data_IF_249678856693
#
_entry.id   IF_249678856693
#
_cell.length_a   1.000
_cell.length_b   1.000
_cell.length_c   1.000
_cell.angle_alpha   90.00
_cell.angle_beta   90.00
_cell.angle_gamma   90.00
#
_symmetry.space_group_name_H-M   'P 1'
#
loop_
_entity.id
_entity.type
_entity.pdbx_description
1 polymer ?
#
# COMPACT_ATOMS: atom_id res chain seq x y z
N UNK A 1 15.56 -7.42 18.30
CA UNK A 1 16.60 -6.92 16.86
C UNK A 1 17.14 -5.53 17.56
N UNK A 2 16.68 -4.67 18.66
CA UNK A 2 17.02 -2.96 19.00
C UNK A 2 18.55 -3.59 19.11
N UNK A 3 19.30 -4.13 19.32
CA UNK A 3 20.42 -4.48 19.63
C UNK A 3 21.66 -4.29 18.43
N UNK A 4 21.08 -3.74 17.35
CA UNK A 4 21.90 -4.08 15.87
C UNK A 4 22.81 -2.89 15.70
N UNK A 5 22.64 -1.86 15.99
CA UNK A 5 23.57 -0.42 15.36
C UNK A 5 24.92 -0.33 16.45
N UNK A 6 24.45 -1.29 17.69
CA UNK A 6 25.57 -1.31 18.88
C UNK A 6 26.41 -2.23 18.88
N UNK A 7 25.81 -3.49 18.20
CA UNK A 7 26.31 -4.52 18.14
C UNK A 7 27.68 -5.05 16.70
N UNK A 8 26.64 -4.21 15.78
CA UNK A 8 27.31 -4.18 14.59
C UNK A 8 28.37 -3.33 14.49
N UNK A 9 29.22 -3.66 14.49
CA UNK A 9 30.82 -2.77 14.60
C UNK A 9 31.08 -1.78 13.57
N UNK A 10 30.61 -2.45 12.08
CA UNK A 10 30.51 -1.22 10.61
C UNK A 10 29.57 -0.17 11.21
N UNK A 11 28.47 -0.61 11.11
CA UNK A 11 27.44 0.25 11.48
C UNK A 11 27.48 1.05 12.70
N UNK A 12 28.49 0.72 13.50
CA UNK A 12 28.68 1.45 14.81
C UNK A 12 29.73 2.82 14.06
N UNK A 13 30.76 2.14 13.52
CA UNK A 13 31.47 2.99 13.23
C UNK A 13 31.28 3.83 11.77
N UNK A 14 30.32 3.89 11.06
CA UNK A 14 29.84 4.20 10.16
C UNK A 14 28.77 5.83 10.26
N UNK A 15 28.22 5.48 11.72
CA UNK A 15 27.20 6.33 12.50
C UNK A 15 27.70 6.54 13.65
N UNK A 16 28.60 6.26 14.19
CA UNK A 16 29.04 7.16 15.25
C UNK A 16 30.33 6.88 15.31
N UNK A 17 30.77 8.00 16.04
CA UNK A 17 32.30 8.30 16.13
C UNK A 17 32.72 9.11 17.24
N UNK A 18 33.28 8.17 18.76
CA UNK A 18 34.01 8.57 19.84
C UNK A 18 32.51 8.49 20.94
N UNK A 19 31.67 7.79 20.37
CA UNK A 19 30.73 7.10 21.17
C UNK A 19 29.19 8.51 20.81
N UNK A 20 29.62 9.74 19.81
CA UNK A 20 28.86 10.87 19.48
C UNK A 20 28.21 10.22 18.10
N UNK A 21 27.10 10.42 17.64
CA UNK A 21 27.12 10.65 16.16
C UNK A 21 27.77 11.53 15.50
N UNK A 22 27.34 10.37 13.91
CA UNK A 22 27.92 11.15 12.65
C UNK A 22 26.47 11.84 12.22
N UNK A 23 26.14 13.33 12.09
CA UNK A 23 24.90 13.71 12.01
C UNK A 23 24.99 13.97 10.63
N UNK A 24 25.77 13.89 9.63
CA UNK A 24 25.69 14.63 7.90
C UNK A 24 25.73 12.81 7.40
N UNK A 25 26.06 11.99 7.93
CA UNK A 25 25.88 10.10 7.97
C UNK A 25 24.39 10.11 8.17
N UNK A 26 23.95 10.18 9.20
CA UNK A 26 22.55 9.93 9.69
C UNK A 26 21.59 10.96 8.64
N UNK A 27 21.59 11.77 8.61
CA UNK A 27 20.82 12.90 7.27
C UNK A 27 21.25 12.46 5.98
N UNK A 28 22.02 11.81 5.64
CA UNK A 28 22.61 11.31 4.31
C UNK A 28 21.20 9.67 4.28
N UNK A 29 21.49 9.13 5.13
CA UNK A 29 20.95 7.70 5.64
C UNK A 29 19.11 8.18 4.94
N UNK A 30 19.14 9.28 5.67
CA UNK A 30 17.27 9.81 6.12
C UNK A 30 17.31 9.90 4.89
N UNK A 31 18.08 11.35 4.17
CA UNK A 31 17.70 11.00 2.86
C UNK A 31 16.99 10.24 1.76
N UNK A 32 18.63 8.59 1.59
CA UNK A 32 18.30 7.93 1.13
C UNK A 32 16.47 6.96 1.43
N UNK A 33 16.77 6.81 2.80
CA UNK A 33 14.85 6.26 3.44
C UNK A 33 13.94 6.87 2.50
N UNK A 34 14.02 8.46 2.70
CA UNK A 34 13.12 9.17 2.34
C UNK A 34 13.09 8.67 0.22
N UNK A 35 14.13 8.71 -0.50
CA UNK A 35 14.16 8.49 -1.62
C UNK A 35 13.77 7.00 -1.98
N UNK A 36 14.12 5.99 -1.06
CA UNK A 36 13.65 4.67 -1.34
C UNK A 36 12.04 4.68 -1.34
N UNK A 37 11.49 5.20 -0.13
CA UNK A 37 10.10 5.37 -0.23
C UNK A 37 9.30 5.83 -1.16
N UNK A 38 9.93 6.72 -2.00
CA UNK A 38 9.36 7.53 -3.31
C UNK A 38 9.30 6.80 -4.17
N UNK A 39 10.54 5.87 -4.63
CA UNK A 39 10.59 4.82 -5.33
C UNK A 39 9.69 3.81 -4.99
N UNK A 40 9.64 2.90 -3.66
CA UNK A 40 8.47 2.17 -3.45
C UNK A 40 7.04 2.15 -3.42
N UNK A 41 6.59 3.44 -3.40
CA UNK A 41 5.11 4.12 -3.20
C UNK A 41 4.90 4.34 -4.66
N UNK A 42 5.76 4.81 -5.59
CA UNK A 42 5.76 4.54 -7.49
C UNK A 42 5.63 3.06 -7.81
N UNK A 43 6.28 2.07 -6.92
CA UNK A 43 6.31 0.68 -8.06
C UNK A 43 4.87 -0.07 -7.41
N UNK A 44 4.97 -0.03 -5.99
CA UNK A 44 3.60 -0.35 -4.99
C UNK A 44 2.61 0.48 -6.18
N UNK A 45 2.12 1.22 -6.43
CA UNK A 45 1.29 2.26 -6.85
C UNK A 45 0.90 1.56 -8.94
N UNK A 46 1.92 0.94 -9.43
CA UNK A 46 2.03 0.83 -10.45
C UNK A 46 1.83 -1.21 -10.51
N UNK A 47 2.06 -1.28 -9.27
CA UNK A 47 1.64 -2.90 -9.79
C UNK A 47 0.37 -3.30 -8.70
N UNK A 48 -0.11 -2.68 -7.61
CA UNK A 48 -0.71 -3.04 -6.71
C UNK A 48 -2.57 -2.83 -7.59
N UNK A 49 -2.27 -3.33 -9.07
CA UNK A 49 -3.40 -3.91 -10.18
C UNK A 49 -3.84 -2.27 -10.47
N UNK A 50 -5.58 -2.16 -10.63
CA UNK A 50 -6.04 -1.19 -10.63
C UNK A 50 -5.55 -0.15 -10.01
N UNK A 51 -5.31 1.35 -10.57
CA UNK A 51 -4.38 2.44 -9.69
C UNK A 51 -5.58 2.68 -8.84
N UNK A 52 -5.25 2.43 -7.63
CA UNK A 52 -6.51 2.82 -6.42
C UNK A 52 -6.06 4.23 -6.35
N UNK A 53 -7.22 4.93 -6.21
CA UNK A 53 -6.89 6.54 -5.78
C UNK A 53 -5.72 6.83 -4.87
N UNK A 54 -5.01 7.80 -4.85
CA UNK A 54 -3.82 7.81 -4.16
C UNK A 54 -4.31 7.84 -2.67
N UNK A 55 -5.19 8.10 -2.03
CA UNK A 55 -5.31 8.89 -0.28
C UNK A 55 -5.31 7.12 0.43
N UNK A 56 -5.77 6.11 -0.03
CA UNK A 56 -5.54 4.96 -0.19
C UNK A 56 -4.33 4.39 0.72
N UNK A 57 -3.50 4.44 -0.89
CA UNK A 57 -1.83 3.75 -0.57
C UNK A 57 -1.00 4.67 0.77
N UNK A 58 -1.60 5.76 0.81
CA UNK A 58 -1.08 6.47 2.04
C UNK A 58 -0.84 5.93 3.52
N UNK A 59 -2.41 5.78 3.24
CA UNK A 59 -3.18 5.16 5.08
C UNK A 59 -2.71 3.61 5.25
N UNK A 60 -2.20 2.49 4.61
CA UNK A 60 -1.26 1.64 4.71
C UNK A 60 -0.16 1.21 6.23
N UNK A 61 -0.87 0.82 6.72
CA UNK A 61 -0.36 0.38 7.85
C UNK A 61 0.61 -0.45 8.21
N UNK A 62 1.86 -0.91 8.97
CA UNK A 62 2.45 -2.17 9.12
C UNK A 62 2.68 -2.90 10.13
N UNK A 63 1.60 -2.12 11.76
CA UNK A 63 1.62 -2.72 12.84
C UNK A 63 0.15 -2.30 13.48
N UNK A 64 -0.55 -3.19 14.09
CA UNK A 64 -1.75 -2.75 15.07
C UNK A 64 -1.37 -1.51 15.87
N UNK A 65 -1.67 -1.01 16.45
CA UNK A 65 -2.22 0.47 17.20
C UNK A 65 -3.24 0.22 18.16
N UNK A 66 -3.23 0.46 19.42
CA UNK A 66 -4.40 0.58 20.79
C UNK A 66 -5.31 1.63 20.21
N UNK A 67 -5.15 2.79 19.53
CA UNK A 67 -6.08 3.96 19.12
C UNK A 67 -6.41 3.73 18.18
N UNK A 68 -4.97 3.34 17.06
CA UNK A 68 -5.81 4.08 15.60
C UNK A 68 -5.68 3.12 14.20
N UNK A 69 -6.01 1.52 15.19
CA UNK A 69 -6.58 0.59 14.00
C UNK A 69 -5.65 -0.40 13.69
N UNK A 70 -5.68 -0.98 13.06
CA UNK A 70 -4.91 -2.98 12.70
C UNK A 70 -3.95 -2.47 11.02
N UNK A 71 -3.07 -3.35 11.53
CA UNK A 71 -2.11 -3.31 10.28
C UNK A 71 -2.89 -3.65 8.85
N UNK A 72 -2.11 -3.26 7.74
CA UNK A 72 -2.78 -3.69 6.45
C UNK A 72 -1.80 -4.69 5.47
N UNK A 73 -0.68 -4.90 6.17
CA UNK A 73 -0.27 -5.64 5.52
C UNK A 73 0.20 -7.33 6.13
N UNK A 74 -0.19 -8.29 5.25
CA UNK A 74 0.33 -9.78 5.34
C UNK A 74 0.98 -10.62 4.83
N UNK A 75 1.59 -11.41 5.19
CA UNK A 75 2.21 -12.51 3.89
C UNK A 75 1.12 -13.86 3.91
N UNK A 76 0.83 -14.19 2.61
CA UNK A 76 -0.56 -15.02 2.27
C UNK A 76 0.37 -15.71 1.25
N UNK A 77 0.72 -17.18 1.73
CA UNK A 77 1.44 -18.50 0.90
C UNK A 77 2.70 -18.08 -0.04
N UNK A 78 3.41 -17.18 1.03
CA UNK A 78 4.57 -16.16 0.01
C UNK A 78 4.43 -15.41 -0.69
N UNK A 79 3.31 -14.52 -0.96
CA UNK A 79 3.17 -13.07 -1.36
C UNK A 79 2.76 -12.49 -0.20
N UNK A 80 3.31 -10.99 -0.22
CA UNK A 80 2.63 -9.79 0.32
C UNK A 80 1.44 -9.43 -0.34
N UNK A 81 0.27 -9.13 0.96
CA UNK A 81 -0.56 -8.71 0.25
C UNK A 81 -0.96 -7.42 1.45
N UNK A 82 -2.04 -6.55 1.01
CA UNK A 82 -1.61 -4.92 1.49
C UNK A 82 -3.54 -5.61 1.16
N UNK A 83 -4.31 -4.84 2.20
CA UNK A 83 -5.85 -5.21 3.12
C UNK A 83 -6.23 -4.11 3.37
N UNK A 84 -7.30 -3.07 2.15
CA UNK A 84 -8.40 -2.45 2.58
C UNK A 84 -8.97 -2.36 3.09
N UNK A 85 -10.31 -1.57 3.58
CA UNK A 85 -11.41 -1.90 4.19
C UNK A 85 -12.51 -1.16 2.69
N UNK A 86 -13.56 -0.85 2.10
CA UNK A 86 -14.18 -0.34 1.34
C UNK A 86 -15.61 0.15 1.81
N UNK A 87 -16.31 1.09 2.43
CA UNK A 87 -17.24 1.52 3.04
C UNK A 87 -18.37 2.59 2.21
N UNK A 88 -18.15 2.05 1.44
CA UNK A 88 -19.24 3.30 0.30
C UNK A 88 -20.87 2.67 0.38
N UNK A 89 -21.55 3.15 0.84
CA UNK A 89 -23.07 2.70 1.29
C UNK A 89 -23.47 1.95 2.68
N UNK A 90 -22.18 2.37 3.41
CA UNK A 90 -22.78 1.22 4.93
C UNK A 90 -23.46 1.34 5.78
N UNK A 91 -24.59 3.14 5.47
CA UNK A 91 -25.65 2.95 5.78
C UNK A 91 -26.84 3.03 5.37
N UNK A 92 -26.74 2.03 3.76
CA UNK A 92 -27.71 1.57 2.82
C UNK A 92 -27.68 0.06 3.63
N UNK A 93 -26.43 -0.97 3.40
CA UNK A 93 -26.21 -2.09 3.54
C UNK A 93 -25.61 -2.61 4.98
N UNK A 94 -24.50 -1.83 5.58
CA UNK A 94 -24.09 -2.46 6.52
C UNK A 94 -23.20 -3.46 6.10
N UNK A 95 -22.57 -3.48 4.95
CA UNK A 95 -21.43 -4.27 4.39
C UNK A 95 -20.06 -3.34 4.45
N UNK A 96 -19.37 -4.54 4.70
CA UNK A 96 -17.80 -3.75 4.82
C UNK A 96 -17.15 -4.60 3.98
N UNK A 97 -16.71 -4.03 2.62
CA UNK A 97 -15.98 -4.67 1.91
C UNK A 97 -14.58 -4.98 1.96
N UNK A 98 -13.41 -6.05 2.32
CA UNK A 98 -12.54 -6.05 2.93
C UNK A 98 -11.90 -6.48 1.48
N UNK A 99 -10.93 -5.88 0.37
CA UNK A 99 -9.86 -5.06 -0.75
C UNK A 99 -8.81 -5.91 -0.23
N UNK A 100 -8.21 -7.31 -0.95
CA UNK A 100 -6.91 -8.19 -0.91
C UNK A 100 -6.13 -7.23 -2.14
N UNK A 101 -5.11 -6.81 -1.93
CA UNK A 101 -3.95 -6.47 -3.51
C UNK A 101 -3.03 -7.30 -3.09
N UNK A 102 -2.38 -8.33 -3.73
CA UNK A 102 -1.32 -8.92 -3.55
C UNK A 102 -0.10 -8.05 -4.56
N UNK A 103 1.26 -7.78 -4.14
CA UNK A 103 2.09 -7.29 -4.89
C UNK A 103 3.17 -8.39 -5.55
N UNK A 104 3.85 -8.21 -6.79
CA UNK A 104 4.50 -8.62 -7.21
C UNK A 104 5.41 -9.48 -6.21
N UNK A 105 6.54 -10.23 -6.41
CA UNK A 105 7.42 -11.13 -5.83
C UNK A 105 8.41 -9.97 -5.33
N UNK A 106 8.93 -9.69 -6.60
CA UNK A 106 9.95 -9.28 -6.24
C UNK A 106 9.75 -7.41 -5.31
N UNK A 107 8.48 -6.75 -5.84
CA UNK A 107 8.51 -5.77 -5.08
C UNK A 107 7.45 -5.79 -3.09
N UNK A 108 7.21 -7.01 -3.07
CA UNK A 108 6.58 -7.76 -1.77
C UNK A 108 8.02 -8.04 -0.66
N UNK A 109 8.86 -8.08 -1.70
CA UNK A 109 10.51 -8.39 -0.97
C UNK A 109 10.72 -7.06 -0.60
N UNK A 110 10.80 -6.07 -1.16
CA UNK A 110 11.30 -4.68 -1.11
C UNK A 110 10.29 -4.36 0.49
N UNK A 111 9.44 -4.85 0.24
CA UNK A 111 8.38 -4.18 1.59
C UNK A 111 8.79 -4.77 2.70
N UNK A 112 9.18 -5.93 2.88
CA UNK A 112 9.52 -7.44 3.53
C UNK A 112 10.98 -6.75 4.20
N UNK A 113 12.14 -6.45 3.44
CA UNK A 113 12.83 -5.72 3.62
C UNK A 113 13.25 -4.48 4.12
N UNK A 114 12.21 -3.85 3.89
CA UNK A 114 12.00 -2.16 4.34
C UNK A 114 11.66 -2.44 6.02
N UNK A 115 10.50 -3.28 6.27
CA UNK A 115 9.67 -2.83 7.34
C UNK A 115 10.98 -4.03 8.57
N UNK A 116 11.81 -4.70 7.83
CA UNK A 116 12.48 -6.07 8.60
C UNK A 116 14.10 -4.94 8.76
N UNK A 117 14.72 -4.11 7.74
CA UNK A 117 16.08 -4.16 7.97
C UNK A 117 16.02 -2.65 8.20
N UNK A 118 15.06 -1.69 7.21
CA UNK A 118 15.39 -0.04 7.41
C UNK A 118 15.13 0.49 8.46
N UNK A 119 13.30 0.23 8.55
CA UNK A 119 12.39 0.29 9.85
C UNK A 119 12.95 0.69 11.14
N UNK A 120 13.36 -0.86 11.61
CA UNK A 120 13.74 -0.68 13.03
C UNK A 120 14.93 0.56 12.83
N UNK A 121 16.12 0.29 12.20
CA UNK A 121 16.64 1.46 12.58
C UNK A 121 16.79 2.74 12.42
N UNK A 122 15.57 3.29 11.01
CA UNK A 122 15.24 4.50 11.48
C UNK A 122 14.21 4.62 12.46
N UNK A 123 13.57 3.95 13.32
CA UNK A 123 12.95 4.14 14.68
C UNK A 123 14.09 4.53 15.41
N UNK A 124 15.48 3.87 15.38
CA UNK A 124 16.31 3.70 16.47
C UNK A 124 16.91 5.39 16.45
N UNK A 125 17.49 5.51 15.17
CA UNK A 125 17.83 6.96 14.96
C UNK A 125 16.68 7.94 15.39
N UNK A 126 15.68 8.24 15.08
CA UNK A 126 14.65 8.54 15.52
C UNK A 126 14.60 8.79 17.31
N UNK A 127 14.44 7.93 17.79
CA UNK A 127 14.36 7.89 19.40
C UNK A 127 15.68 8.53 19.45
N UNK A 128 17.12 8.37 19.11
CA UNK A 128 18.28 8.65 19.85
C UNK A 128 17.62 10.82 19.66
N UNK A 129 17.09 10.68 18.58
CA UNK A 129 17.30 12.41 18.27
C UNK A 129 15.84 13.39 19.00
N UNK A 130 15.05 11.87 19.36
CA UNK A 130 13.92 12.31 19.61
C UNK A 130 14.23 12.78 21.18
N UNK A 131 15.09 12.28 22.53
CA UNK A 131 15.91 12.84 23.39
C UNK A 131 16.23 13.75 23.47
N UNK A 132 15.70 14.70 22.33
CA UNK A 132 15.62 16.27 22.36
C UNK A 132 14.35 16.93 21.72
N UNK A 133 13.57 16.13 21.20
CA UNK A 133 12.28 16.76 20.57
C UNK A 133 11.06 16.11 21.24
N UNK A 134 9.81 16.76 21.19
CA UNK A 134 8.90 16.11 21.93
C UNK A 134 8.16 14.96 20.86
N UNK A 135 7.45 14.40 21.91
CA UNK A 135 7.10 13.26 21.33
C UNK A 135 6.16 12.76 20.22
N UNK A 136 6.68 12.55 18.97
CA UNK A 136 5.35 12.32 17.84
C UNK A 136 5.02 10.98 18.15
N UNK A 137 4.22 10.89 17.83
CA UNK A 137 3.10 9.27 17.91
C UNK A 137 4.02 8.03 16.79
N UNK A 138 4.67 7.13 17.19
CA UNK A 138 5.21 6.52 15.81
C UNK A 138 4.38 5.87 15.07
N UNK A 139 4.19 7.01 13.62
CA UNK A 139 2.93 6.52 12.74
C UNK A 139 3.08 5.21 12.52
N UNK A 140 2.38 4.12 12.75
CA UNK A 140 2.15 2.85 11.75
C UNK A 140 1.81 2.82 10.60
N UNK A 141 2.07 3.74 9.78
CA UNK A 141 2.19 3.94 8.58
C UNK A 141 3.56 3.46 7.93
N UNK A 142 3.25 2.57 6.31
CA UNK A 142 4.29 2.36 6.00
C UNK A 142 5.23 3.34 5.20
N UNK A 143 4.35 4.76 5.27
CA UNK A 143 4.89 6.03 4.76
C UNK A 143 4.23 7.37 5.62
N UNK A 144 5.32 6.59 6.64
CA UNK A 144 5.30 8.23 7.72
C UNK A 144 5.99 9.33 7.21
N UNK A 145 5.30 10.44 7.98
CA UNK A 145 5.54 11.64 7.46
C UNK A 145 7.76 11.79 7.05
N UNK A 146 8.14 12.80 6.92
CA UNK A 146 9.46 12.58 6.24
C UNK A 146 10.42 12.99 7.28
N UNK A 147 11.39 11.95 7.71
CA UNK A 147 12.15 12.27 9.02
C UNK A 147 12.71 13.70 9.51
N UNK A 148 13.36 14.55 8.49
CA UNK A 148 13.75 15.50 8.41
C UNK A 148 12.35 16.77 8.63
N UNK A 149 11.58 16.76 7.72
CA UNK A 149 10.99 17.69 7.14
C UNK A 149 9.45 17.66 7.25
N UNK A 150 9.06 16.76 8.17
CA UNK A 150 7.55 16.47 8.80
C UNK A 150 6.59 16.33 7.34
N UNK A 151 6.97 16.66 6.40
CA UNK A 151 6.54 16.47 5.19
C UNK A 151 5.77 14.99 5.17
N UNK A 152 4.14 15.25 5.31
CA UNK A 152 3.40 14.43 4.91
C UNK A 152 3.31 13.70 3.65
N UNK A 153 3.14 12.66 3.80
CA UNK A 153 2.40 11.76 2.26
C UNK A 153 1.52 12.53 2.02
N UNK A 154 1.15 12.78 0.37
CA UNK A 154 -0.38 13.41 -0.44
C UNK A 154 -0.16 13.08 -1.50
N UNK A 155 -0.94 13.21 -1.96
CA UNK A 155 -1.70 12.69 -3.24
C UNK A 155 -1.00 13.62 -4.75
N UNK A 156 -0.73 14.47 -4.02
CA UNK A 156 0.15 15.20 -5.28
C UNK A 156 1.63 14.54 -4.93
N UNK A 157 2.26 14.45 -3.79
CA UNK A 157 3.75 14.07 -3.71
C UNK A 157 3.69 12.80 -4.38
N UNK A 158 2.72 12.09 -4.51
CA UNK A 158 2.75 10.65 -4.95
C UNK A 158 2.97 10.70 -6.54
N UNK A 159 1.66 11.92 -7.29
CA UNK A 159 2.10 12.49 -8.24
C UNK A 159 2.71 13.11 -9.01
N UNK A 160 3.54 13.40 -8.03
CA UNK A 160 5.23 14.64 -8.40
C UNK A 160 6.33 13.31 -8.91
N UNK A 161 5.89 12.71 -7.80
CA UNK A 161 6.67 11.35 -7.81
C UNK A 161 6.99 10.22 -9.16
N UNK A 162 5.35 10.29 -9.21
CA UNK A 162 5.29 9.44 -10.70
C UNK A 162 5.81 10.00 -11.34
N UNK A 163 5.21 11.50 -12.19
CA UNK A 163 5.60 12.25 -13.59
C UNK A 163 6.84 12.32 -13.32
N UNK A 164 8.23 12.35 -12.04
CA UNK A 164 9.25 12.87 -12.29
C UNK A 164 10.08 11.43 -12.63
N UNK A 165 9.57 10.30 -12.24
CA UNK A 165 10.37 8.90 -12.61
C UNK A 165 9.99 8.32 -14.10
N UNK A 166 8.68 8.50 -14.34
CA UNK A 166 8.61 7.95 -16.13
C UNK A 166 8.88 9.22 -16.65
N UNK A 167 9.19 10.52 -16.63
CA UNK A 167 9.64 11.57 -17.69
C UNK A 167 10.86 11.34 -17.74
N UNK A 168 11.83 10.47 -16.29
CA UNK A 168 13.20 9.94 -16.51
C UNK A 168 13.31 8.69 -17.34
N UNK A 169 12.34 7.92 -17.08
CA UNK A 169 12.39 6.33 -17.45
C UNK A 169 11.81 6.48 -18.93
N UNK A 170 11.00 6.94 -19.25
CA UNK A 170 10.26 6.68 -20.12
C UNK A 170 10.06 7.98 -21.40
N UNK A 171 10.64 8.58 -20.59
CA UNK A 171 11.14 10.14 -21.61
C UNK A 171 10.11 10.79 -21.48
N UNK A 172 8.88 10.52 -21.21
CA UNK A 172 7.59 11.25 -21.22
C UNK A 172 6.81 11.07 -19.08
N UNK A 173 6.07 12.15 -19.09
CA UNK A 173 5.97 12.35 -17.33
C UNK A 173 4.57 12.19 -17.18
N UNK A 174 4.33 11.01 -16.73
CA UNK A 174 2.55 10.52 -16.91
C UNK A 174 2.43 11.01 -15.49
N UNK A 175 1.23 11.26 -15.44
CA UNK A 175 0.45 11.72 -14.41
C UNK A 175 -0.54 10.19 -13.39
N UNK A 176 -0.95 10.73 -12.47
CA UNK A 176 -1.79 9.11 -12.07
C UNK A 176 -2.93 8.88 -12.95
N UNK A 177 -3.74 9.99 -13.70
CA UNK A 177 -5.09 10.20 -14.09
C UNK A 177 -4.57 9.17 -15.93
N UNK A 178 -3.34 9.81 -16.59
CA UNK A 178 -2.41 9.10 -17.60
C UNK A 178 -2.62 7.61 -17.47
N UNK A 179 -1.42 7.24 -16.23
CA UNK A 179 -1.48 6.63 -16.08
C UNK A 179 -2.60 5.23 -15.96
N UNK A 180 -3.63 5.62 -15.19
CA UNK A 180 -5.04 4.89 -14.83
C UNK A 180 -5.59 4.52 -16.44
N UNK A 181 -5.36 5.57 -17.26
CA UNK A 181 -5.99 5.23 -18.44
C UNK A 181 -4.89 3.93 -19.51
N UNK A 182 -4.02 4.51 -19.36
CA UNK A 182 -2.58 3.62 -19.48
C UNK A 182 -2.90 2.07 -19.29
N UNK A 183 -3.28 1.57 -18.21
CA UNK A 183 -3.17 0.67 -17.10
C UNK A 183 -4.46 -0.04 -17.70
N UNK A 184 -5.89 0.39 -17.96
CA UNK A 184 -6.94 0.14 -18.69
C UNK A 184 -6.50 -0.02 -20.14
N UNK A 185 -5.95 0.30 -20.86
CA UNK A 185 -5.41 0.32 -22.23
C UNK A 185 -4.71 -1.24 -22.32
N UNK A 186 -3.73 -1.33 -21.03
CA UNK A 186 -2.93 -2.34 -21.42
C UNK A 186 -3.44 -3.66 -20.84
N UNK A 187 -4.86 -3.28 -20.00
CA UNK A 187 -5.51 -4.72 -19.35
C UNK A 187 -5.89 -5.04 -20.60
N UNK A 188 -7.23 -4.27 -21.49
CA UNK A 188 -7.59 -4.36 -22.61
C UNK A 188 -6.87 -5.07 -23.43
N UNK A 189 -5.57 -5.20 -23.47
CA UNK A 189 -4.81 -5.52 -24.86
C UNK A 189 -4.24 -6.64 -24.93
N UNK A 190 -3.95 -6.94 -23.18
CA UNK A 190 -3.10 -8.51 -23.06
C UNK A 190 -3.85 -9.05 -21.97
N UNK A 191 -4.93 -8.97 -20.92
CA UNK A 191 -5.17 -9.19 -19.99
C UNK A 191 -6.66 -10.52 -21.11
N UNK A 192 -7.05 -11.45 -20.22
CA UNK A 192 -7.89 -12.25 -20.81
C UNK A 192 -9.18 -11.35 -20.26
N UNK A 193 -10.15 -11.46 -21.12
CA UNK A 193 -11.79 -10.91 -21.33
C UNK A 193 -12.01 -11.11 -20.12
N UNK A 194 -12.34 -11.83 -19.30
CA UNK A 194 -12.80 -12.24 -18.01
C UNK A 194 -12.05 -11.18 -16.75
N UNK A 195 -10.79 -11.12 -17.03
CA UNK A 195 -10.35 -9.97 -15.86
C UNK A 195 -9.44 -8.80 -16.39
N UNK A 196 -10.16 -8.02 -17.81
CA UNK A 196 -9.69 -6.61 -18.07
C UNK A 196 -10.19 -6.11 -17.25
N UNK A 197 -10.18 -5.00 -17.16
CA UNK A 197 -10.25 -3.82 -16.42
C UNK A 197 -11.28 -3.07 -16.80
N UNK A 198 -12.51 -2.65 -16.12
CA UNK A 198 -13.55 -1.80 -16.38
C UNK A 198 -13.24 -0.84 -17.28
N UNK A 199 -14.08 -0.27 -18.74
CA UNK A 199 -13.79 1.27 -19.06
C UNK A 199 -14.14 2.45 -18.31
N UNK A 200 -13.34 3.61 -18.93
CA UNK A 200 -13.85 4.72 -17.99
C UNK A 200 -15.68 5.10 -18.47
N UNK A 201 -15.80 4.43 -19.50
CA UNK A 201 -17.21 4.93 -19.80
C UNK A 201 -18.29 4.20 -19.12
N UNK A 202 -18.19 3.30 -18.29
CA UNK A 202 -19.21 2.66 -17.48
C UNK A 202 -19.27 3.05 -15.95
N UNK A 203 -17.84 4.22 -15.67
CA UNK A 203 -17.39 4.01 -14.22
C UNK A 203 -19.09 4.92 -13.67
N UNK A 204 -18.93 5.97 -13.71
CA UNK A 204 -20.47 6.65 -13.67
C UNK A 204 -21.95 5.82 -13.77
N UNK A 205 -22.38 4.96 -14.20
CA UNK A 205 -23.63 4.34 -14.34
C UNK A 205 -23.27 2.99 -13.06
N UNK A 206 -22.11 2.29 -13.36
CA UNK A 206 -21.92 0.95 -12.54
C UNK A 206 -21.93 1.42 -10.91
N UNK A 207 -21.25 2.52 -10.60
CA UNK A 207 -21.39 2.77 -9.65
C UNK A 207 -22.24 3.05 -8.54
N UNK A 208 -23.58 2.42 -9.11
CA UNK A 208 -24.98 1.78 -8.63
C UNK A 208 -25.15 0.64 -8.58
N UNK A 209 -24.52 -0.12 -9.46
CA UNK A 209 -24.24 -1.67 -9.57
C UNK A 209 -23.66 -2.72 -9.10
N UNK A 210 -23.10 -2.18 -8.47
CA UNK A 210 -21.49 -2.46 -7.95
C UNK A 210 -22.04 -2.87 -6.68
N UNK A 211 -22.93 -3.13 -5.78
CA UNK A 211 -23.81 -3.13 -4.80
C UNK A 211 -24.25 -5.16 -4.91
N UNK A 212 -23.45 -5.58 -5.47
CA UNK A 212 -23.85 -7.36 -4.85
C UNK A 212 -23.16 -7.52 -3.42
N UNK A 213 -24.78 -7.99 -2.65
CA UNK A 213 -24.59 -8.75 -1.24
C UNK A 213 -23.70 -9.47 -1.44
N UNK A 214 -22.94 -10.02 -0.76
CA UNK A 214 -22.31 -11.26 -0.37
C UNK A 214 -23.16 -12.85 -0.67
N UNK A 215 -24.14 -12.55 -0.68
CA UNK A 215 -24.93 -13.92 -1.36
C UNK A 215 -24.93 -13.94 -2.97
N UNK A 216 -25.03 -12.89 -3.98
CA UNK A 216 -24.78 -13.02 -5.11
C UNK A 216 -23.20 -12.94 -5.23
N UNK A 217 -22.38 -12.20 -4.26
CA UNK A 217 -20.95 -12.73 -4.47
C UNK A 217 -20.44 -13.91 -4.52
N UNK A 218 -20.89 -14.50 -4.14
CA UNK A 218 -20.85 -16.47 -3.66
C UNK A 218 -21.38 -16.97 -4.58
N UNK A 219 -22.12 -16.86 -5.23
CA UNK A 219 -22.89 -18.06 -6.53
C UNK A 219 -22.00 -16.82 -7.74
N UNK A 220 -21.05 -16.60 -7.84
CA UNK A 220 -20.87 -15.69 -9.06
C UNK A 220 -19.09 -16.43 -9.13
N UNK A 221 -19.74 -16.96 -10.66
CA UNK A 221 -18.71 -17.79 -11.45
C UNK A 221 -17.59 -16.81 -11.81
N UNK A 222 -16.51 -17.63 -11.47
CA UNK A 222 -15.03 -16.82 -11.98
C UNK A 222 -14.35 -15.94 -12.72
N UNK A 223 -14.65 -16.28 -13.68
CA UNK A 223 -15.08 -15.28 -15.19
C UNK A 223 -15.43 -14.07 -14.79
N UNK A 224 -16.76 -13.64 -13.87
CA UNK A 224 -17.61 -12.78 -13.70
C UNK A 224 -16.59 -12.25 -12.42
N UNK A 225 -16.51 -12.91 -11.21
CA UNK A 225 -15.58 -12.60 -10.86
C UNK A 225 -14.63 -11.23 -10.70
N UNK A 226 -13.60 -11.93 -11.71
CA UNK A 226 -12.35 -11.11 -11.77
C UNK A 226 -12.36 -9.83 -12.28
N UNK A 227 -13.95 -9.17 -13.22
CA UNK A 227 -14.12 -8.34 -13.37
C UNK A 227 -14.62 -7.67 -12.34
N UNK A 228 -15.13 -7.85 -11.43
CA UNK A 228 -16.29 -7.31 -10.19
C UNK A 228 -14.77 -6.78 -9.28
N UNK A 229 -13.92 -7.88 -9.00
CA UNK A 229 -12.83 -7.50 -8.41
C UNK A 229 -11.95 -6.34 -8.86
N UNK A 230 -11.46 -6.56 -9.90
CA UNK A 230 -10.84 -5.16 -10.80
C UNK A 230 -11.53 -4.06 -10.44
N UNK A 231 -13.45 -3.85 -10.19
CA UNK A 231 -13.93 -2.39 -10.04
C UNK A 231 -13.67 -2.80 -8.43
N UNK A 232 -13.97 -3.06 -7.90
CA UNK A 232 -13.39 -3.08 -6.47
C UNK A 232 -12.14 -2.61 -5.93
N UNK A 233 -11.09 -3.50 -6.75
CA UNK A 233 -9.97 -2.64 -6.28
C UNK A 233 -9.87 -0.94 -6.78
N UNK A 234 -10.45 -0.77 -7.85
CA UNK A 234 -10.86 0.48 -8.53
C UNK A 234 -10.94 1.58 -7.37
N UNK A 235 -12.36 1.01 -5.98
CA UNK A 235 -13.23 1.99 -6.05
C UNK A 235 -12.71 2.43 -4.73
N UNK A 236 -13.66 3.36 -3.73
CA UNK A 236 -12.75 4.12 -3.02
C UNK A 236 -13.40 3.86 -1.56
N UNK A 237 -12.42 3.57 -0.12
CA UNK A 237 -12.79 3.60 0.70
C UNK A 237 -13.01 4.68 1.41
N UNK A 238 -13.93 5.04 2.71
CA UNK A 238 -14.00 5.90 3.60
C UNK A 238 -13.32 5.78 4.71
N UNK A 239 -12.63 7.16 5.32
CA UNK A 239 -11.37 7.32 6.14
C UNK A 239 -11.78 6.47 7.68
N UNK A 240 -13.20 6.61 7.85
CA UNK A 240 -14.03 5.73 9.03
C UNK A 240 -14.20 5.02 9.64
N UNK A 241 -12.62 3.67 8.97
CA UNK A 241 -12.99 2.39 8.78
C UNK A 241 -11.47 1.88 9.33
N UNK A 242 -11.25 1.53 9.85
CA UNK A 242 -9.94 1.02 10.59
C UNK A 242 -10.24 0.50 11.52
N UNK A 243 -11.23 0.55 12.14
CA UNK A 243 -11.48 -0.83 13.50
C UNK A 243 -11.98 -2.40 12.81
N UNK A 244 -11.17 -3.03 12.13
CA UNK A 244 -11.25 -4.24 11.36
C UNK A 244 -10.48 -5.20 12.11
N UNK A 245 -11.05 -6.14 12.82
CA UNK A 245 -10.01 -7.18 13.83
C UNK A 245 -9.12 -8.17 12.87
N UNK A 246 -8.10 -8.31 13.61
CA UNK A 246 -7.25 -8.96 12.78
C UNK A 246 -7.61 -10.72 12.73
N UNK A 247 -8.60 -11.53 13.65
CA UNK A 247 -9.28 -12.24 13.82
C UNK A 247 -10.53 -12.62 12.73
N UNK A 248 -10.94 -11.20 12.94
CA UNK A 248 -12.40 -11.17 12.08
C UNK A 248 -11.86 -10.99 10.50
N UNK A 249 -10.85 -10.83 9.84
CA UNK A 249 -10.59 -10.20 8.11
C UNK A 249 -10.77 -11.61 7.61
N UNK A 250 -10.31 -12.72 8.61
CA UNK A 250 -10.48 -14.27 7.82
C UNK A 250 -11.86 -14.86 8.17
N UNK A 251 -13.14 -14.10 8.49
CA UNK A 251 -14.13 -14.87 9.15
C UNK A 251 -15.24 -13.56 8.95
N UNK A 252 -15.14 -13.12 8.50
CA UNK A 252 -16.28 -12.09 8.67
C UNK A 252 -17.27 -12.22 7.09
N UNK A 253 -18.32 -12.08 7.15
CA UNK A 253 -19.28 -11.57 5.80
C UNK A 253 -18.60 -10.75 4.93
N UNK A 254 -18.39 -11.48 3.56
CA UNK A 254 -17.78 -11.03 2.74
C UNK A 254 -16.31 -10.83 2.63
N UNK A 255 -15.30 -11.59 3.65
CA UNK A 255 -14.08 -12.34 3.25
C UNK A 255 -13.73 -13.66 3.21
N UNK A 256 -14.25 -14.77 2.47
CA UNK A 256 -14.82 -16.16 2.30
C UNK A 256 -12.97 -16.39 1.59
N UNK A 257 -12.45 -17.45 2.10
CA UNK A 257 -11.04 -18.10 1.36
C UNK A 257 -11.26 -17.87 0.21
N UNK A 258 -12.47 -18.26 -0.45
CA UNK A 258 -13.00 -18.21 -2.07
C UNK A 258 -12.09 -16.75 -2.79
N UNK A 259 -12.89 -15.81 -1.83
CA UNK A 259 -12.88 -14.18 -2.13
C UNK A 259 -11.31 -14.07 -2.31
N UNK A 260 -10.50 -14.25 -1.10
CA UNK A 260 -9.22 -13.99 -0.81
C UNK A 260 -8.34 -14.45 -2.81
N UNK A 261 -8.60 -15.68 -2.75
CA UNK A 261 -8.06 -16.67 -3.67
C UNK A 261 -8.31 -15.80 -5.18
N UNK A 262 -9.66 -15.29 -5.28
CA UNK A 262 -9.69 -15.07 -6.32
C UNK A 262 -9.33 -13.17 -7.01
N UNK A 263 -9.12 -12.59 -5.34
CA UNK A 263 -7.89 -11.41 -5.34
C UNK A 263 -6.61 -11.80 -5.74
N UNK A 264 -6.00 -12.60 -5.17
CA UNK A 264 -5.02 -13.21 -5.39
C UNK A 264 -4.94 -13.62 -7.03
N UNK A 265 -5.51 -14.20 -8.04
CA UNK A 265 -5.16 -14.33 -9.15
C UNK A 265 -6.15 -13.63 -9.93
N UNK A 266 -6.79 -12.21 -9.39
CA UNK A 266 -6.93 -11.28 -10.38
C UNK A 266 -5.70 -10.00 -9.77
N UNK A 267 -4.90 -10.06 -9.02
CA UNK A 267 -3.57 -9.62 -9.12
C UNK A 267 -2.24 -10.10 -9.59
N UNK A 268 -2.32 -11.40 -9.85
CA UNK A 268 -1.46 -12.04 -10.18
C UNK A 268 -1.41 -12.33 -11.63
N UNK A 269 -2.81 -12.16 -11.92
CA UNK A 269 -2.58 -12.02 -13.87
C UNK A 269 -2.83 -10.38 -14.29
N UNK A 270 -2.51 -9.31 -13.10
CA UNK A 270 -1.70 -7.92 -13.51
C UNK A 270 -0.25 -7.71 -13.53
N UNK A 271 0.82 -9.00 -13.08
CA UNK A 271 1.68 -9.21 -12.74
C UNK A 271 2.40 -9.49 -14.29
#
# INVERSE_FOLDING_TARGET
MHRRLRQEARLAKEFFQHGAPRMAKIDSYMRRVVAFRRKLSVAVHICDKQPARTPKLLSIRHKNTHSEGHRNVFIEDGIMAMVTSYHKGFYASNDVKIIHRYLPRDIGELVVWYLWLMLPFVEQIELYQDHRREKMPRAAYIWPPDPDTQRAWSSERLRDDLKHKTGRALERPINLVAYRDIAISISQRYMRPSNRFPSNAHQDDRTAEGQKDADEEGDMGIKKWAGHAADLQAAHSSHMADMIYEREITEQPGTTAHRRQLFRLSSTDWH
#
